data_IF_423499167279
#
_entry.id   IF_423499167279
#
_cell.length_a   1.000
_cell.length_b   1.000
_cell.length_c   1.000
_cell.angle_alpha   90.00
_cell.angle_beta   90.00
_cell.angle_gamma   90.00
#
_symmetry.space_group_name_H-M   'P 1'
#
loop_
_entity.id
_entity.type
_entity.pdbx_description
1 polymer ?
#
# COMPACT_ATOMS: atom_id res chain seq x y z
N UNK A 1 6.81 -19.25 -9.56
CA UNK A 1 7.38 -18.54 -8.38
C UNK A 1 8.10 -18.07 -8.62
N UNK A 2 9.46 -19.11 -9.14
CA UNK A 2 10.51 -18.42 -8.96
C UNK A 2 10.87 -16.96 -9.82
N UNK A 3 10.64 -17.02 -11.07
CA UNK A 3 10.42 -15.79 -11.94
C UNK A 3 9.51 -14.74 -11.23
N UNK A 4 8.02 -15.18 -11.10
CA UNK A 4 7.46 -14.24 -10.22
C UNK A 4 7.54 -13.16 -9.37
N UNK A 5 8.77 -14.26 -8.13
CA UNK A 5 9.41 -13.38 -6.85
C UNK A 5 10.82 -12.68 -7.47
N UNK A 6 11.42 -12.89 -8.74
CA UNK A 6 12.08 -11.91 -9.34
C UNK A 6 11.16 -10.94 -9.76
N UNK A 7 10.49 -11.26 -10.68
CA UNK A 7 9.46 -9.66 -11.23
C UNK A 7 9.08 -8.94 -9.77
N UNK A 8 8.82 -9.09 -9.09
CA UNK A 8 8.31 -8.78 -8.02
C UNK A 8 9.12 -7.76 -6.75
N UNK A 9 10.32 -8.50 -6.79
CA UNK A 9 11.59 -7.89 -6.42
C UNK A 9 12.02 -6.49 -7.28
N UNK A 10 12.19 -6.93 -8.71
CA UNK A 10 12.65 -5.67 -9.83
C UNK A 10 11.47 -4.66 -9.39
N UNK A 11 10.00 -4.92 -9.79
CA UNK A 11 9.11 -3.60 -9.10
C UNK A 11 8.83 -3.00 -7.76
N UNK A 12 9.36 -3.57 -7.00
CA UNK A 12 9.62 -2.98 -5.56
C UNK A 12 10.92 -2.12 -5.42
N UNK A 13 12.02 -2.77 -6.27
CA UNK A 13 12.96 -1.76 -6.33
C UNK A 13 12.59 -0.63 -7.23
N UNK A 14 11.63 -0.61 -8.31
CA UNK A 14 11.48 0.69 -8.79
C UNK A 14 10.60 1.36 -7.83
N UNK A 15 9.51 0.70 -7.29
CA UNK A 15 8.80 1.20 -6.20
C UNK A 15 8.95 2.49 -4.94
N UNK A 16 10.68 1.79 -4.63
CA UNK A 16 11.56 2.05 -3.33
C UNK A 16 12.18 3.33 -4.04
N UNK A 17 12.59 3.14 -5.32
CA UNK A 17 13.26 4.40 -6.11
C UNK A 17 12.32 6.12 -6.34
N UNK A 18 11.04 5.36 -6.68
CA UNK A 18 9.87 6.65 -6.65
C UNK A 18 9.70 7.42 -5.17
N UNK A 19 9.58 6.10 -4.27
CA UNK A 19 9.44 6.61 -2.68
C UNK A 19 9.97 7.47 -2.08
N UNK A 20 11.54 7.12 -2.79
CA UNK A 20 12.69 8.18 -2.50
C UNK A 20 12.76 9.19 -3.06
N UNK A 21 12.41 9.37 -4.36
CA UNK A 21 12.56 10.42 -5.32
C UNK A 21 11.02 11.57 -4.73
N UNK A 22 9.81 10.89 -4.50
CA UNK A 22 9.05 12.04 -3.86
C UNK A 22 9.06 12.52 -2.42
N UNK A 23 9.89 11.40 -1.95
CA UNK A 23 10.29 11.90 -0.50
C UNK A 23 11.03 13.22 -0.36
N UNK A 24 12.38 12.90 -1.72
CA UNK A 24 13.55 14.25 -1.38
C UNK A 24 12.55 15.39 -2.45
N UNK A 25 11.19 15.66 -3.16
CA UNK A 25 10.82 16.76 -3.58
C UNK A 25 9.88 17.10 -2.14
N UNK A 26 9.10 16.25 -1.74
CA UNK A 26 8.36 17.00 -0.34
C UNK A 26 9.17 17.35 0.59
N UNK A 27 10.76 17.04 0.81
CA UNK A 27 11.98 17.82 1.66
C UNK A 27 11.61 19.03 1.05
N UNK A 28 11.82 19.25 -0.08
CA UNK A 28 12.04 20.42 -1.12
C UNK A 28 10.98 21.43 -0.52
N UNK A 29 9.73 20.96 -0.35
CA UNK A 29 8.36 22.02 0.19
C UNK A 29 8.66 21.62 1.48
N UNK A 30 9.48 21.96 2.24
CA UNK A 30 9.96 22.10 3.73
C UNK A 30 9.04 20.84 4.35
N UNK A 31 8.57 19.76 3.99
CA UNK A 31 7.70 18.58 4.72
C UNK A 31 8.63 17.86 5.07
N UNK A 32 8.75 17.65 5.91
CA UNK A 32 9.73 16.80 6.91
C UNK A 32 9.85 15.25 7.06
N UNK A 33 9.72 14.49 5.61
CA UNK A 33 9.54 13.34 5.34
C UNK A 33 10.97 12.15 5.99
N UNK A 34 12.06 13.01 6.18
CA UNK A 34 13.54 12.40 6.81
C UNK A 34 12.82 11.81 7.88
N UNK A 35 11.81 11.86 9.11
CA UNK A 35 11.94 11.39 10.54
C UNK A 35 10.91 10.06 10.46
N UNK A 36 9.73 10.22 9.46
CA UNK A 36 9.18 9.02 8.98
C UNK A 36 10.03 7.78 8.33
N UNK A 37 10.74 8.31 7.05
CA UNK A 37 11.29 7.35 6.40
C UNK A 37 12.73 6.59 7.39
N UNK A 38 13.32 7.94 8.33
CA UNK A 38 14.24 6.88 9.53
C UNK A 38 13.61 5.96 10.03
N UNK A 39 12.80 5.95 10.82
CA UNK A 39 12.36 5.63 11.52
C UNK A 39 11.75 4.20 11.15
N UNK A 40 10.82 4.12 10.21
CA UNK A 40 10.48 2.79 8.87
C UNK A 40 11.57 2.11 8.63
N UNK A 41 12.79 2.98 7.88
CA UNK A 41 14.01 2.01 7.83
C UNK A 41 14.67 1.31 8.98
N UNK A 42 14.61 1.99 10.30
CA UNK A 42 15.77 1.37 11.19
C UNK A 42 14.32 0.62 11.86
N UNK A 43 13.76 -0.03 12.26
CA UNK A 43 12.54 -0.64 12.27
C UNK A 43 12.52 -1.68 11.47
N UNK A 44 11.97 -1.51 10.29
CA UNK A 44 12.35 -2.76 9.05
C UNK A 44 13.96 -3.54 9.79
N UNK A 45 14.82 -2.70 9.03
CA UNK A 45 16.45 -3.38 10.04
C UNK A 45 16.14 -4.35 11.11
N UNK A 46 15.49 -3.56 12.29
CA UNK A 46 15.18 -4.26 13.45
C UNK A 46 14.59 -5.79 13.47
N UNK A 47 13.50 -5.54 12.73
CA UNK A 47 12.52 -6.23 12.76
C UNK A 47 13.39 -7.89 11.66
N UNK A 48 14.04 -7.24 10.90
CA UNK A 48 14.74 -8.09 9.86
C UNK A 48 15.84 -9.25 10.89
N UNK A 49 16.28 -8.81 12.12
CA UNK A 49 17.30 -9.14 13.15
C UNK A 49 16.37 -10.08 14.09
N UNK A 50 15.45 -9.49 14.40
CA UNK A 50 14.29 -10.36 15.75
C UNK A 50 13.48 -11.19 15.21
N UNK A 51 12.72 -11.16 14.35
CA UNK A 51 12.17 -11.91 13.73
C UNK A 51 12.33 -13.07 13.11
N UNK A 52 11.64 -14.49 13.65
CA UNK A 52 12.20 -15.12 12.82
C UNK A 52 11.71 -14.97 11.47
N UNK A 53 12.64 -16.23 9.97
CA UNK A 53 12.18 -16.06 8.75
C UNK A 53 10.68 -16.45 8.15
N UNK A 54 9.87 -17.31 9.11
CA UNK A 54 8.70 -17.38 9.16
C UNK A 54 7.81 -16.42 9.06
N UNK A 55 8.14 -15.20 10.42
CA UNK A 55 7.73 -14.13 10.90
C UNK A 55 8.07 -13.13 9.96
N UNK A 56 9.13 -12.99 9.14
CA UNK A 56 9.43 -11.94 8.38
C UNK A 56 8.60 -12.09 7.00
N UNK A 57 8.51 -13.64 6.69
CA UNK A 57 7.58 -14.04 5.40
C UNK A 57 6.19 -13.33 5.79
N UNK A 58 5.38 -13.99 6.11
CA UNK A 58 4.05 -13.74 7.11
C UNK A 58 4.48 -11.81 7.09
N UNK A 59 4.81 -11.21 8.04
CA UNK A 59 5.00 -9.34 7.76
C UNK A 59 5.18 -9.02 6.23
N UNK A 60 5.64 -9.84 5.41
CA UNK A 60 5.76 -9.46 3.91
C UNK A 60 4.08 -9.64 3.05
N UNK A 61 3.59 -10.74 3.47
CA UNK A 61 2.26 -10.93 3.09
C UNK A 61 1.52 -10.51 3.63
N UNK A 62 1.54 -9.65 5.03
CA UNK A 62 0.54 -8.83 5.17
C UNK A 62 0.56 -7.13 4.85
N UNK A 63 1.47 -7.03 5.17
CA UNK A 63 2.32 -5.46 3.98
C UNK A 63 1.60 -5.51 2.61
N UNK A 64 1.91 -6.70 1.60
CA UNK A 64 1.38 -6.82 0.50
C UNK A 64 -0.27 -6.80 0.54
N UNK A 65 -1.01 -7.56 0.90
CA UNK A 65 -2.12 -7.47 1.61
C UNK A 65 -2.88 -6.05 1.93
N UNK A 66 -2.04 -5.38 2.54
CA UNK A 66 -2.29 -3.73 3.02
C UNK A 66 -2.37 -2.91 1.53
N UNK A 67 -0.61 -3.05 0.95
CA UNK A 67 -0.48 -2.55 -0.32
C UNK A 67 -1.52 -2.35 -1.60
N UNK A 68 -1.85 -3.72 -1.59
CA UNK A 68 -2.64 -3.88 -2.63
C UNK A 68 -4.26 -4.19 -2.10
N UNK A 69 -4.82 -4.14 -1.00
CA UNK A 69 -5.82 -3.46 -0.54
C UNK A 69 -5.72 -1.95 -0.74
N UNK A 70 -4.98 -1.04 0.02
CA UNK A 70 -5.60 0.22 -0.72
C UNK A 70 -4.96 0.19 -1.75
N UNK A 71 -4.26 0.18 -2.94
CA UNK A 71 -4.37 0.14 -4.80
C UNK A 71 -5.55 -0.30 -4.99
N UNK A 72 -6.15 -1.36 -4.85
CA UNK A 72 -7.69 -1.66 -5.03
C UNK A 72 -9.03 -0.22 -4.85
N UNK A 73 -8.70 -0.26 -3.36
CA UNK A 73 -9.17 1.00 -3.08
C UNK A 73 -9.29 2.44 -3.80
N UNK A 74 -7.96 2.89 -4.40
CA UNK A 74 -7.54 3.92 -5.17
C UNK A 74 -8.31 3.77 -6.65
N UNK A 75 -8.14 2.41 -7.22
CA UNK A 75 -8.74 2.20 -8.34
C UNK A 75 -10.17 2.34 -8.51
N UNK A 76 -10.82 1.89 -7.72
CA UNK A 76 -11.90 1.31 -7.63
C UNK A 76 -13.00 2.62 -7.37
N UNK A 77 -12.29 4.03 -6.76
CA UNK A 77 -12.82 5.43 -6.19
C UNK A 77 -11.83 6.13 -6.40
N UNK A 78 -11.56 6.52 -7.59
CA UNK A 78 -11.06 7.77 -8.14
C UNK A 78 -11.06 9.25 -7.12
N UNK A 79 -11.92 9.39 -6.96
CA UNK A 79 -12.48 10.47 -6.15
C UNK A 79 -11.00 10.93 -4.98
N UNK A 80 -10.56 9.47 -4.34
CA UNK A 80 -9.85 9.82 -3.67
C UNK A 80 -8.18 10.64 -3.98
N UNK A 81 -8.46 10.59 -5.37
CA UNK A 81 -7.05 11.47 -6.05
C UNK A 81 -7.64 13.15 -6.11
N UNK A 82 -8.35 13.41 -6.05
CA UNK A 82 -9.24 14.53 -5.71
C UNK A 82 -8.60 15.84 -5.11
N UNK A 83 -8.08 16.63 -5.91
CA UNK A 83 -6.75 17.75 -5.27
C UNK A 83 -5.52 17.36 -5.24
N UNK A 84 -5.29 16.01 -5.27
CA UNK A 84 -4.13 15.90 -5.65
C UNK A 84 -3.10 16.36 -7.41
N UNK A 85 -2.21 17.50 -7.51
CA UNK A 85 -1.66 17.30 -8.49
C UNK A 85 -1.50 16.89 -9.87
N UNK A 86 -2.38 17.28 -11.20
CA UNK A 86 -2.25 16.12 -11.60
C UNK A 86 -0.78 15.85 -12.19
N UNK A 87 0.28 15.93 -11.96
CA UNK A 87 1.74 15.64 -12.70
C UNK A 87 1.83 14.69 -11.77
N UNK A 88 1.78 14.24 -10.18
CA UNK A 88 1.51 12.92 -9.07
C UNK A 88 0.42 12.19 -9.58
N UNK A 89 -0.50 12.23 -9.68
CA UNK A 89 -1.40 11.04 -10.43
C UNK A 89 -1.09 10.22 -11.09
N UNK A 90 -0.31 10.20 -11.99
CA UNK A 90 0.15 9.04 -12.73
C UNK A 90 1.10 8.12 -12.02
N UNK A 91 2.02 8.36 -11.22
CA UNK A 91 2.83 8.18 -10.25
C UNK A 91 2.06 6.96 -9.33
N UNK A 92 1.51 7.27 -8.57
CA UNK A 92 0.18 6.72 -7.74
C UNK A 92 -1.04 5.55 -8.67
N UNK A 93 -0.89 6.28 -9.47
CA UNK A 93 -2.19 5.30 -10.17
C UNK A 93 -0.74 3.96 -11.12
N UNK A 94 0.42 4.04 -11.10
CA UNK A 94 1.41 3.47 -11.60
C UNK A 94 1.77 2.05 -10.36
N UNK A 95 1.46 2.73 -9.13
CA UNK A 95 2.28 1.98 -8.19
C UNK A 95 1.07 1.33 -7.78
N UNK A 96 -0.34 2.30 -7.50
CA UNK A 96 -1.24 0.92 -6.87
C UNK A 96 -1.98 -0.17 -8.54
N UNK A 97 -1.60 -0.18 -9.50
CA UNK A 97 -1.76 -1.01 -10.65
C UNK A 97 -0.44 -1.98 -10.27
N UNK A 98 0.33 -2.24 -10.46
CA UNK A 98 1.94 -2.91 -9.93
C UNK A 98 1.26 -3.71 -8.47
N UNK A 99 0.85 -2.96 -7.35
CA UNK A 99 0.76 -3.28 -6.37
C UNK A 99 -0.42 -4.47 -6.18
N UNK A 100 -1.15 -4.30 -7.29
CA UNK A 100 -2.63 -4.73 -7.30
C UNK A 100 -2.38 -7.02 -7.40
N UNK A 101 -1.42 -6.66 -8.44
CA UNK A 101 -0.29 -8.01 -8.67
C UNK A 101 0.24 -8.75 -7.50
N UNK A 102 0.88 -7.80 -6.58
CA UNK A 102 2.03 -8.52 -5.02
C UNK A 102 1.19 -9.05 -4.41
N UNK A 103 0.32 -9.30 -4.00
CA UNK A 103 -0.22 -9.63 -2.84
C UNK A 103 -0.15 -11.35 -3.06
N UNK A 104 -0.24 -11.27 -4.66
CA UNK A 104 -0.81 -13.41 -4.90
C UNK A 104 0.78 -13.75 -4.57
N UNK A 105 1.33 -12.95 -5.23
CA UNK A 105 2.99 -13.41 -5.34
C UNK A 105 3.87 -13.66 -3.72
N UNK A 106 3.90 -12.72 -2.75
CA UNK A 106 3.75 -13.38 -1.39
C UNK A 106 3.43 -14.31 -0.72
N UNK A 107 1.59 -13.96 -0.55
CA UNK A 107 1.25 -15.16 -0.24
C UNK A 107 1.42 -17.02 -1.11
N UNK A 108 1.96 -16.81 -2.02
CA UNK A 108 2.38 -18.05 -2.87
C UNK A 108 3.89 -18.67 -1.70
N UNK A 109 4.70 -17.51 -1.83
CA UNK A 109 5.68 -17.73 -1.21
C UNK A 109 5.42 -18.65 -0.14
N UNK A 110 4.57 -17.70 0.70
CA UNK A 110 4.54 -17.73 2.43
C UNK A 110 3.69 -19.59 2.24
N UNK A 111 2.74 -19.76 1.32
CA UNK A 111 2.03 -21.15 1.43
C UNK A 111 3.40 -22.25 1.26
N UNK A 112 4.47 -21.76 -0.02
CA UNK A 112 5.18 -22.68 -0.58
C UNK A 112 6.25 -22.99 0.51
N UNK A 113 6.66 -22.01 1.74
CA UNK A 113 7.57 -22.03 2.38
C UNK A 113 7.55 -22.88 3.77
N UNK A 114 6.16 -21.76 4.60
CA UNK A 114 5.59 -21.71 5.84
C UNK A 114 4.70 -22.57 6.14
N UNK A 115 3.20 -21.94 5.16
CA UNK A 115 1.81 -22.85 5.26
C UNK A 115 1.52 -22.50 6.76
N UNK A 116 1.57 -21.44 7.22
CA UNK A 116 0.88 -21.69 8.86
C UNK A 116 0.17 -20.52 9.00
N UNK A 117 -1.06 -21.06 9.32
CA UNK A 117 -2.31 -20.23 9.24
C UNK A 117 -2.16 -18.73 10.68
N UNK A 118 -2.04 -19.64 11.51
CA UNK A 118 -1.82 -18.83 13.27
C UNK A 118 -0.61 -18.15 12.62
N UNK A 119 0.31 -17.92 12.76
CA UNK A 119 1.80 -17.71 12.41
C UNK A 119 1.20 -16.38 11.12
N UNK A 120 0.52 -16.68 10.10
CA UNK A 120 0.04 -15.46 9.35
C UNK A 120 -0.86 -14.37 9.73
N UNK A 121 -2.05 -15.26 10.22
CA UNK A 121 -3.31 -14.58 10.94
C UNK A 121 -2.80 -12.94 12.20
N UNK A 122 -2.13 -14.10 12.93
CA UNK A 122 -1.14 -13.06 13.86
C UNK A 122 -0.09 -11.53 13.90
N UNK A 123 0.64 -12.05 12.56
CA UNK A 123 1.18 -11.17 11.92
C UNK A 123 0.19 -10.49 11.63
N UNK A 124 -0.70 -10.62 10.65
CA UNK A 124 -1.25 -9.31 10.31
C UNK A 124 -1.89 -8.49 11.28
N UNK A 125 -2.16 -9.24 12.60
CA UNK A 125 -2.75 -8.36 13.44
C UNK A 125 -2.02 -7.61 14.36
N UNK A 126 -0.38 -7.93 14.22
CA UNK A 126 0.39 -7.29 15.07
C UNK A 126 0.81 -5.78 13.94
N UNK A 127 1.14 -6.44 12.52
CA UNK A 127 1.15 -5.18 11.67
C UNK A 127 -0.16 -4.09 11.08
N UNK A 128 -1.13 -4.90 11.64
CA UNK A 128 -2.44 -3.83 12.31
C UNK A 128 -2.43 -2.75 12.84
N UNK A 129 -2.18 -3.20 13.50
CA UNK A 129 -1.50 -2.42 15.28
C UNK A 129 -0.43 -1.25 14.68
N UNK A 130 1.28 -1.84 14.52
CA UNK A 130 1.93 -1.08 13.59
C UNK A 130 1.33 -0.03 12.93
N UNK A 131 0.87 -0.47 12.16
CA UNK A 131 0.47 0.74 10.97
C UNK A 131 -0.58 1.81 11.11
N UNK A 132 -1.46 1.37 11.71
CA UNK A 132 -2.41 2.50 12.72
C UNK A 132 -1.69 2.87 13.57
N UNK A 133 -0.95 2.43 14.51
CA UNK A 133 0.14 3.03 15.66
C UNK A 133 0.86 4.26 14.83
N UNK A 134 2.11 3.89 14.19
CA UNK A 134 2.38 5.06 13.36
C UNK A 134 1.64 5.73 12.28
N UNK A 135 0.67 5.32 12.25
CA UNK A 135 -0.07 6.62 10.77
C UNK A 135 -0.33 7.70 11.83
N UNK A 136 -1.07 7.02 12.59
CA UNK A 136 -1.39 8.04 13.74
C UNK A 136 -0.36 9.36 14.59
N UNK A 137 0.57 8.15 14.79
CA UNK A 137 1.95 9.29 15.50
C UNK A 137 2.58 9.69 14.08
N UNK A 138 2.71 9.54 13.26
CA UNK A 138 3.84 10.33 12.11
C UNK A 138 2.25 11.61 11.54
N UNK A 139 1.44 10.88 11.37
CA UNK A 139 -0.06 12.07 11.19
C UNK A 139 0.54 13.37 12.62
N UNK A 140 0.26 12.81 13.80
CA UNK A 140 0.59 13.78 14.32
C UNK A 140 1.82 14.97 14.29
N UNK A 141 3.20 14.09 14.34
CA UNK A 141 4.25 14.54 13.68
C UNK A 141 4.35 15.68 12.74
N UNK A 142 3.73 15.23 11.72
CA UNK A 142 3.71 15.68 10.54
C UNK A 142 2.65 17.62 10.87
N UNK A 143 1.26 17.41 11.22
CA UNK A 143 0.54 18.23 11.69
C UNK A 143 1.23 19.01 12.45
N UNK A 144 2.38 18.75 13.22
CA UNK A 144 2.98 19.50 14.71
C UNK A 144 3.89 21.12 13.48
N UNK A 145 4.30 20.24 12.48
CA UNK A 145 5.29 21.23 11.82
C UNK A 145 4.52 21.83 10.56
N UNK A 146 3.10 21.76 10.78
CA UNK A 146 2.69 23.04 9.89
C UNK A 146 1.76 24.28 10.82
N UNK A 147 1.72 24.69 10.09
CA UNK A 147 1.32 26.44 10.44
C UNK A 147 -0.60 26.54 11.10
N UNK A 148 -1.31 24.98 10.77
CA UNK A 148 -2.18 25.14 10.97
C UNK A 148 -2.64 24.26 12.04
N UNK A 149 -1.60 23.74 12.98
CA UNK A 149 -1.51 22.31 13.96
C UNK A 149 -2.55 22.10 14.74
N UNK A 150 -4.31 23.14 15.49
CA UNK A 150 -5.36 22.70 15.87
C UNK A 150 -6.28 23.39 14.62
N UNK A 151 -6.25 23.02 13.98
CA UNK A 151 -7.08 23.21 12.61
C UNK A 151 -8.33 21.92 12.91
N UNK A 152 -9.12 22.01 13.69
CA UNK A 152 -9.97 20.66 14.20
C UNK A 152 -11.01 20.62 12.98
N UNK A 153 -11.60 21.48 12.12
CA UNK A 153 -12.06 21.28 11.15
C UNK A 153 -11.26 20.93 10.28
N UNK A 154 -10.24 20.27 9.77
CA UNK A 154 -9.52 20.05 8.69
C UNK A 154 -9.65 18.24 9.48
N UNK A 155 -9.16 18.58 11.10
CA UNK A 155 -8.71 17.19 11.78
C UNK A 155 -10.04 16.24 11.30
N UNK A 156 -11.39 16.76 11.80
CA UNK A 156 -12.43 15.93 12.02
C UNK A 156 -12.80 15.44 10.63
N UNK A 157 -12.56 16.43 9.70
CA UNK A 157 -12.75 16.14 8.31
C UNK A 157 -11.67 14.90 7.61
N UNK A 158 -10.76 15.19 7.96
CA UNK A 158 -9.67 13.94 8.17
C UNK A 158 -10.16 12.79 8.55
N UNK A 159 -10.68 12.43 9.64
CA UNK A 159 -10.99 11.16 10.40
C UNK A 159 -12.26 10.93 10.09
N UNK A 160 -13.58 11.79 9.96
CA UNK A 160 -14.40 11.57 9.14
C UNK A 160 -14.20 10.61 7.52
N UNK A 161 -13.32 11.18 6.34
CA UNK A 161 -12.53 10.05 5.30
C UNK A 161 -12.34 9.32 5.88
N UNK A 162 -11.03 9.00 7.02
CA UNK A 162 -10.59 7.99 7.22
C UNK A 162 -11.59 6.91 7.71
N UNK A 163 -12.54 6.90 8.93
CA UNK A 163 -13.52 6.15 9.12
C UNK A 163 -14.89 6.25 9.74
N UNK A 164 -15.77 7.31 9.15
CA UNK A 164 -16.84 7.56 8.60
C UNK A 164 -17.74 6.80 7.65
N UNK A 165 -18.88 6.69 7.74
CA UNK A 165 -19.86 5.65 6.86
C UNK A 165 -18.95 5.20 5.50
N UNK A 166 -18.54 6.58 4.64
CA UNK A 166 -17.52 5.86 3.31
C UNK A 166 -16.59 6.23 2.87
N UNK A 167 -16.12 6.25 4.85
CA UNK A 167 -14.11 6.32 4.73
C UNK A 167 -13.54 4.63 3.90
N UNK A 168 -12.04 5.23 4.37
CA UNK A 168 -11.20 4.27 3.55
C UNK A 168 -11.43 2.90 4.42
N UNK A 169 -11.27 3.00 5.81
CA UNK A 169 -11.35 1.69 6.74
C UNK A 169 -12.52 0.70 6.70
N UNK A 170 -13.74 1.45 6.42
CA UNK A 170 -15.20 0.85 5.88
C UNK A 170 -15.29 0.02 4.40
N UNK A 171 -14.32 0.87 3.30
CA UNK A 171 -14.73 -0.12 2.56
C UNK A 171 -13.40 -0.87 2.37
N UNK A 172 -12.40 -0.81 3.42
CA UNK A 172 -11.56 -1.92 3.07
C UNK A 172 -11.54 -2.98 4.10
N UNK A 173 -12.58 -3.18 4.91
CA UNK A 173 -13.29 -4.06 6.35
C UNK A 173 -13.58 -5.15 5.32
N UNK A 174 -14.52 -5.41 4.04
CA UNK A 174 -14.27 -6.76 3.76
C UNK A 174 -12.93 -7.45 3.06
N UNK A 175 -11.99 -7.14 2.29
CA UNK A 175 -10.85 -7.28 2.18
C UNK A 175 -9.67 -7.45 3.47
N UNK A 176 -9.82 -6.68 4.57
CA UNK A 176 -9.11 -7.33 5.30
C UNK A 176 -9.74 -7.84 6.47
N UNK A 177 -10.37 -8.39 6.52
CA UNK A 177 -11.66 -9.36 7.27
C UNK A 177 -11.22 -10.71 6.27
N UNK A 178 -11.35 -10.84 5.08
CA UNK A 178 -10.97 -11.87 4.18
C UNK A 178 -9.87 -12.70 4.55
N UNK A 179 -8.46 -11.94 5.11
CA UNK A 179 -7.28 -12.41 5.16
C UNK A 179 -7.04 -13.30 6.44
N UNK A 180 -8.29 -13.35 7.55
CA UNK A 180 -8.46 -14.18 8.10
C UNK A 180 -8.74 -15.74 8.34
N UNK A 181 -9.63 -15.62 7.02
CA UNK A 181 -9.92 -17.02 6.75
C UNK A 181 -9.40 -17.92 6.57
N UNK A 182 -8.88 -18.90 7.13
CA UNK A 182 -8.42 -20.54 7.20
C UNK A 182 -8.28 -21.05 5.61
N UNK A 183 -8.90 -20.92 4.29
CA UNK A 183 -8.76 -21.15 2.94
C UNK A 183 -8.46 -19.58 2.17
N UNK A 184 -8.19 -18.42 2.64
CA UNK A 184 -7.86 -17.76 2.30
C UNK A 184 -6.75 -17.71 1.14
N UNK A 185 -6.83 -16.90 0.02
CA UNK A 185 -5.90 -16.59 -0.62
C UNK A 185 -6.60 -15.48 -1.65
N UNK A 186 -5.40 -14.42 -1.68
CA UNK A 186 -5.66 -13.20 -2.14
C UNK A 186 -5.65 -13.31 -3.90
N UNK A 187 -5.58 -14.25 -5.07
CA UNK A 187 -6.76 -14.62 -5.98
C UNK A 187 -8.23 -14.79 -5.89
N UNK A 188 -8.60 -15.23 -4.73
CA UNK A 188 -10.05 -15.33 -4.81
C UNK A 188 -10.57 -13.95 -4.91
N UNK A 189 -10.15 -13.15 -4.67
CA UNK A 189 -10.61 -11.66 -4.86
C UNK A 189 -10.24 -11.30 -6.26
N UNK A 190 -10.74 -12.03 -7.26
CA UNK A 190 -10.54 -11.28 -8.47
C UNK A 190 -10.74 -10.29 -9.41
N UNK A 191 -10.08 -8.79 -9.04
CA UNK A 191 -9.72 -7.58 -9.46
C UNK A 191 -9.05 -6.61 -10.49
N UNK A 192 -8.80 -8.39 -11.72
CA UNK A 192 -7.95 -7.79 -12.45
C UNK A 192 -8.76 -6.69 -13.51
N UNK A 193 -10.27 -6.35 -13.95
CA UNK A 193 -10.98 -5.41 -14.31
C UNK A 193 -10.35 -4.19 -13.71
N UNK A 194 -9.48 -3.86 -12.22
CA UNK A 194 -9.97 -2.95 -11.93
C UNK A 194 -8.58 -2.03 -12.25
N UNK A 195 -7.13 -3.26 -12.35
CA UNK A 195 -5.94 -3.05 -12.80
C UNK A 195 -6.04 -2.93 -14.69
N UNK A 196 -6.82 -3.30 -15.21
CA UNK A 196 -7.36 -3.06 -16.81
C UNK A 196 -7.52 -1.44 -16.78
N UNK A 197 -8.71 -1.29 -16.47
CA UNK A 197 -9.14 -0.11 -16.28
C UNK A 197 -8.11 1.30 -15.71
N UNK A 198 -6.93 0.87 -15.13
CA UNK A 198 -5.72 1.86 -14.48
C UNK A 198 -4.80 1.72 -15.40
N UNK A 199 -4.42 0.69 -16.18
CA UNK A 199 -3.47 0.52 -17.55
C UNK A 199 -4.39 1.56 -18.61
N UNK A 200 -5.86 1.56 -18.49
CA UNK A 200 -6.16 2.54 -19.89
C UNK A 200 -5.92 3.83 -19.36
N UNK A 201 -6.55 4.18 -18.07
CA UNK A 201 -6.08 5.28 -17.37
C UNK A 201 -4.77 5.81 -17.68
N UNK A 202 -3.79 5.53 -17.46
CA UNK A 202 -2.29 5.43 -17.08
C UNK A 202 -2.03 5.45 -18.92
N UNK A 203 -1.94 4.73 -19.71
CA UNK A 203 -1.95 4.92 -21.53
C UNK A 203 -1.95 6.24 -21.43
N UNK A 204 -3.87 6.38 -21.56
CA UNK A 204 -3.92 8.02 -21.64
C UNK A 204 -3.06 9.16 -20.95
N UNK A 205 -3.08 8.91 -19.61
CA UNK A 205 -2.32 9.92 -18.72
C UNK A 205 -1.05 10.17 -19.54
N UNK A 206 0.22 9.19 -19.80
CA UNK A 206 1.44 9.18 -20.03
C UNK A 206 1.53 9.71 -21.99
N UNK A 207 0.35 9.35 -22.46
CA UNK A 207 0.50 9.62 -23.97
C UNK A 207 1.11 8.06 -24.46
N UNK A 208 0.95 6.87 -23.60
CA UNK A 208 1.93 5.85 -24.10
C UNK A 208 0.58 4.77 -24.17
N UNK A 209 0.23 4.48 -25.46
CA UNK A 209 -0.94 3.50 -25.88
C UNK A 209 -0.83 1.98 -25.72
N UNK A 210 1.05 1.61 -25.82
CA UNK A 210 1.45 0.23 -25.33
C UNK A 210 1.00 0.08 -24.06
N UNK A 211 0.88 0.72 -22.85
CA UNK A 211 0.18 -0.15 -21.78
C UNK A 211 -0.88 -0.29 -21.83
N UNK A 212 -1.66 -0.17 -22.44
CA UNK A 212 -2.73 -0.77 -22.75
C UNK A 212 -3.07 -2.28 -23.56
N UNK A 213 -1.91 -2.60 -24.76
CA UNK A 213 -1.91 -3.29 -25.62
C UNK A 213 -1.79 -4.51 -24.64
N UNK A 214 -2.77 -5.58 -25.06
CA UNK A 214 -2.84 -7.04 -24.29
C UNK A 214 -3.35 -7.32 -23.39
N UNK A 215 -4.58 -6.20 -23.15
CA UNK A 215 -5.65 -6.28 -22.35
C UNK A 215 -6.58 -6.94 -23.07
N UNK A 216 -7.67 -7.39 -22.51
CA UNK A 216 -8.93 -8.08 -22.71
C UNK A 216 -9.94 -6.63 -24.10
N UNK A 217 -10.39 -7.14 -24.66
CA UNK A 217 -11.40 -6.30 -25.01
C UNK A 217 -12.69 -5.74 -24.70
#
# INVERSE_FOLDING_TARGET
>A
LKEEVKGFIGQEAHHGNEHETFNAFMRSKRVPTDIVEKFVLDGLKWQGKMLSPERQLAKTCALEHFTAMLAELILENPEFLDGMDERLVPLWMWHAVEESEHKSVAFDVYQDQVDNYWVRASEMAVTTIEFLGFTAFHYYQLRREMDDKTDWRSIVSGLNWLVGRKGWLHRLRPAYLAYYKRDFHPAKRDKRHLREAGLKKLAKMLNKPELAQGLPA
#
